data_IF_022388877288
#
_entry.id   IF_022388877288
#
_cell.length_a   1.000
_cell.length_b   1.000
_cell.length_c   1.000
_cell.angle_alpha   90.00
_cell.angle_beta   90.00
_cell.angle_gamma   90.00
#
_symmetry.space_group_name_H-M   'P 1'
#
loop_
_entity.id
_entity.type
_entity.pdbx_description
1 polymer ?
#
# COMPACT_ATOMS: atom_id res chain seq x y z
N UNK A 1 11.27 2.94 5.23
CA UNK A 1 10.45 2.31 6.49
C UNK A 1 10.31 1.23 6.89
N UNK A 2 10.25 0.54 8.06
CA UNK A 2 10.35 -0.66 8.64
C UNK A 2 9.39 -1.74 7.61
N UNK A 3 9.36 -3.23 7.64
CA UNK A 3 8.53 -3.52 8.19
C UNK A 3 7.33 -3.85 9.21
N UNK A 4 5.81 -4.39 8.22
CA UNK A 4 4.70 -3.89 9.33
C UNK A 4 4.42 -4.15 10.45
N UNK A 5 5.02 -5.77 10.81
CA UNK A 5 5.37 -6.20 12.39
C UNK A 5 6.02 -5.23 13.25
N UNK A 6 7.44 -4.57 12.46
CA UNK A 6 8.15 -3.37 13.57
C UNK A 6 7.29 -1.94 13.61
N UNK A 7 6.18 -1.65 12.91
CA UNK A 7 5.98 -0.21 12.93
C UNK A 7 5.32 -0.09 14.68
N UNK A 8 4.47 -0.80 15.31
CA UNK A 8 4.40 -0.53 16.70
C UNK A 8 5.52 -0.20 17.85
N UNK A 9 5.98 -0.97 17.90
CA UNK A 9 7.07 -1.09 18.52
C UNK A 9 8.27 0.18 18.23
N UNK A 10 8.56 0.30 16.91
CA UNK A 10 9.57 1.22 16.69
C UNK A 10 8.98 2.97 17.02
N UNK A 11 7.70 2.83 16.21
CA UNK A 11 6.37 3.94 16.57
C UNK A 11 6.56 4.26 17.94
N UNK A 12 5.89 3.05 19.28
CA UNK A 12 6.03 3.74 20.24
C UNK A 12 7.25 3.97 21.43
N UNK A 13 8.27 2.95 20.59
CA UNK A 13 9.82 3.79 21.49
C UNK A 13 9.98 5.00 21.02
N UNK A 14 9.54 5.45 19.92
CA UNK A 14 10.23 6.75 19.25
C UNK A 14 9.40 7.49 19.76
N UNK A 15 8.03 7.71 20.44
CA UNK A 15 7.18 8.24 21.20
C UNK A 15 8.07 8.60 23.12
N UNK A 16 7.80 7.55 23.26
CA UNK A 16 8.41 7.03 24.62
C UNK A 16 9.94 7.94 25.24
N UNK A 17 10.49 8.06 23.68
CA UNK A 17 11.54 9.16 23.52
C UNK A 17 11.65 10.23 23.61
N UNK A 18 10.17 10.92 23.08
CA UNK A 18 10.11 12.27 23.27
C UNK A 18 10.05 12.77 21.85
N UNK A 19 9.54 11.59 20.71
CA UNK A 19 9.93 11.70 19.13
C UNK A 19 8.39 11.67 18.71
N UNK A 20 8.47 12.93 17.61
CA UNK A 20 6.92 12.71 16.72
C UNK A 20 7.28 11.78 16.07
N UNK A 21 6.19 10.92 15.17
CA UNK A 21 6.09 9.97 14.41
C UNK A 21 5.39 9.76 13.13
N UNK A 22 5.94 9.44 11.71
CA UNK A 22 5.34 9.38 10.63
C UNK A 22 5.94 8.01 10.45
N UNK A 23 4.76 7.45 10.49
CA UNK A 23 4.92 5.94 9.94
C UNK A 23 4.65 5.20 8.65
N UNK A 24 4.99 4.56 7.66
CA UNK A 24 4.42 3.68 6.66
C UNK A 24 3.12 3.08 7.18
N UNK A 25 2.30 3.15 6.18
CA UNK A 25 0.73 1.84 5.94
C UNK A 25 1.15 1.09 5.78
N UNK A 26 0.86 -0.28 5.84
CA UNK A 26 -0.43 0.08 7.21
C UNK A 26 0.02 0.95 8.38
N UNK A 27 -1.06 0.92 9.42
CA UNK A 27 -0.24 1.81 10.73
C UNK A 27 0.28 0.83 12.06
N UNK A 28 -0.11 -0.68 12.25
CA UNK A 28 0.93 -1.47 11.76
C UNK A 28 -0.14 -3.52 11.93
N UNK A 29 0.60 -4.00 12.50
CA UNK A 29 0.13 -5.49 12.48
C UNK A 29 -1.52 -6.31 12.74
N UNK A 30 -1.52 -5.80 13.74
CA UNK A 30 -2.79 -5.92 14.56
C UNK A 30 -3.68 -4.70 14.97
N UNK A 31 -4.63 -4.61 15.04
CA UNK A 31 -5.85 -3.84 15.59
C UNK A 31 -5.22 -3.40 16.74
N UNK A 32 -5.27 -4.03 17.97
CA UNK A 32 -4.57 -4.29 18.97
C UNK A 32 -3.31 -2.51 19.46
N UNK A 33 -2.64 -3.04 18.61
CA UNK A 33 -1.54 -2.26 18.15
C UNK A 33 -1.38 -1.18 17.19
N UNK A 34 -2.76 -1.08 16.52
CA UNK A 34 -2.71 0.41 15.95
C UNK A 34 -3.51 1.18 17.39
N UNK A 35 -4.46 0.63 17.63
CA UNK A 35 -4.85 1.13 18.98
C UNK A 35 -3.71 1.53 19.93
N UNK A 36 -3.12 0.55 20.60
CA UNK A 36 -1.51 1.14 21.46
C UNK A 36 -0.97 2.67 20.80
N UNK A 37 -0.56 2.20 19.77
CA UNK A 37 0.10 3.32 18.76
C UNK A 37 -0.93 5.15 18.89
N UNK A 38 -2.18 4.52 18.63
CA UNK A 38 -2.78 5.67 18.49
C UNK A 38 -3.16 5.97 20.45
N UNK A 39 -3.22 5.29 21.70
CA UNK A 39 -3.20 5.54 22.95
C UNK A 39 -1.50 6.40 23.46
N UNK A 40 -0.49 5.46 22.58
CA UNK A 40 0.47 6.33 22.93
C UNK A 40 1.03 7.60 22.51
N UNK A 41 0.17 8.20 21.56
CA UNK A 41 0.51 9.65 20.69
C UNK A 41 -0.40 10.34 21.74
N UNK A 42 -1.97 9.78 22.02
CA UNK A 42 -2.41 10.77 23.21
C UNK A 42 -1.93 10.74 24.17
N UNK A 43 -1.43 9.98 24.80
CA UNK A 43 -0.74 9.85 26.24
C UNK A 43 0.22 11.13 26.06
N UNK A 44 1.65 11.38 25.25
CA UNK A 44 2.37 12.01 25.24
C UNK A 44 2.28 12.91 24.48
N UNK A 45 0.81 13.04 23.85
CA UNK A 45 0.22 14.79 23.20
C UNK A 45 1.68 14.89 21.73
N UNK A 46 2.18 14.03 21.30
CA UNK A 46 3.10 13.66 20.35
C UNK A 46 2.12 13.45 18.78
N UNK A 47 2.65 14.36 17.48
CA UNK A 47 1.91 13.61 16.40
C UNK A 47 2.32 12.67 15.92
N UNK A 48 1.73 11.23 15.91
CA UNK A 48 1.38 10.75 14.74
C UNK A 48 0.85 10.51 13.28
N UNK A 49 1.50 10.07 13.01
CA UNK A 49 0.88 10.04 10.96
C UNK A 49 1.39 8.95 10.62
N UNK A 50 0.35 8.62 9.73
CA UNK A 50 0.43 7.23 8.49
C UNK A 50 0.58 7.57 7.73
N UNK A 51 1.19 6.85 6.93
CA UNK A 51 1.47 7.50 4.80
C UNK A 51 0.72 7.15 4.21
N UNK A 52 -0.44 7.81 4.17
CA UNK A 52 -1.34 7.42 3.59
C UNK A 52 -1.66 8.68 2.12
N UNK A 53 -0.28 8.80 1.43
CA UNK A 53 -0.35 9.70 0.33
C UNK A 53 -1.45 10.13 -0.74
N UNK A 54 -2.73 9.34 -1.08
CA UNK A 54 -4.22 9.47 -1.59
C UNK A 54 -4.77 10.72 -0.70
N UNK A 55 -4.67 10.67 0.09
CA UNK A 55 -5.05 12.51 0.88
C UNK A 55 -4.48 13.17 0.60
N UNK A 56 -3.32 13.49 -0.24
CA UNK A 56 -2.56 14.41 -0.60
C UNK A 56 -2.73 14.79 -2.19
N UNK A 57 -3.30 13.90 -2.68
CA UNK A 57 -3.40 13.45 -4.05
C UNK A 57 -4.73 14.18 -4.78
N UNK A 58 -3.76 15.25 -6.33
CA UNK A 58 -4.93 16.06 -6.18
C UNK A 58 -6.43 15.13 -7.02
N UNK A 59 -6.08 14.50 -7.88
CA UNK A 59 -6.65 13.51 -8.60
C UNK A 59 -7.62 12.90 -8.01
N UNK A 60 -7.69 12.35 -6.25
CA UNK A 60 -8.56 12.12 -5.33
C UNK A 60 -9.52 13.39 -4.81
N UNK A 61 -9.07 14.69 -4.33
CA UNK A 61 -9.17 16.08 -3.92
C UNK A 61 -10.38 16.31 -5.29
N UNK A 62 -10.48 16.13 -6.49
CA UNK A 62 -10.88 16.51 -7.59
C UNK A 62 -12.30 15.35 -7.61
N UNK A 63 -11.95 14.11 -7.70
CA UNK A 63 -12.93 13.09 -7.33
C UNK A 63 -13.40 13.35 -6.49
N UNK A 64 -13.10 13.60 -5.11
CA UNK A 64 -14.56 14.00 -4.05
C UNK A 64 -15.26 15.31 -4.46
N UNK A 65 -14.65 16.41 -5.11
CA UNK A 65 -15.77 17.33 -5.89
C UNK A 65 -16.45 16.81 -6.50
N UNK A 66 -15.96 16.06 -7.86
CA UNK A 66 -17.00 15.52 -8.61
C UNK A 66 -18.53 14.63 -7.58
N UNK A 67 -17.80 14.11 -6.80
CA UNK A 67 -18.96 13.30 -6.18
C UNK A 67 -19.89 14.52 -5.16
N UNK A 68 -19.32 15.26 -4.71
CA UNK A 68 -19.77 16.47 -3.64
C UNK A 68 -21.04 17.14 -4.47
N UNK A 69 -20.76 17.72 -6.02
CA UNK A 69 -21.56 18.34 -7.12
C UNK A 69 -22.44 17.25 -7.58
N UNK A 70 -22.54 15.83 -6.95
CA UNK A 70 -23.73 15.29 -7.61
C UNK A 70 -23.35 14.54 -9.15
N UNK A 71 -22.27 14.67 -9.62
CA UNK A 71 -21.98 14.54 -11.06
C UNK A 71 -22.02 12.96 -11.34
N UNK A 72 -22.16 12.27 -10.30
CA UNK A 72 -22.09 10.76 -10.64
C UNK A 72 -23.44 10.46 -10.06
N UNK A 73 -24.39 11.13 -9.45
CA UNK A 73 -25.45 10.96 -8.72
C UNK A 73 -25.09 10.24 -7.41
N UNK A 74 -26.07 9.20 -7.33
CA UNK A 74 -26.09 8.56 -5.88
C UNK A 74 -25.09 7.38 -5.63
N UNK A 75 -23.90 7.18 -5.28
CA UNK A 75 -22.97 6.36 -5.21
C UNK A 75 -23.53 4.74 -4.42
N UNK A 76 -23.54 3.60 -5.35
CA UNK A 76 -24.24 2.57 -4.95
C UNK A 76 -22.82 1.56 -5.31
N UNK A 77 -21.93 1.46 -6.37
CA UNK A 77 -20.61 0.48 -6.01
C UNK A 77 -19.47 0.99 -6.44
N UNK A 78 -18.80 0.48 -5.46
CA UNK A 78 -16.95 1.11 -6.04
C UNK A 78 -16.16 -0.62 -6.66
N UNK A 79 -15.54 -0.18 -7.48
CA UNK A 79 -14.88 -1.63 -7.79
C UNK A 79 -13.26 -0.97 -7.92
N UNK A 80 -12.41 -1.89 -7.16
CA UNK A 80 -11.22 -1.42 -6.99
C UNK A 80 -10.11 -2.60 -7.30
N UNK A 81 -8.57 -2.13 -7.71
CA UNK A 81 -7.99 -3.25 -8.04
C UNK A 81 -6.69 -3.21 -8.15
N UNK A 82 -5.27 -3.96 -7.70
CA UNK A 82 -4.05 -3.98 -8.08
C UNK A 82 -3.60 -5.40 -8.36
N UNK A 83 -3.87 -5.41 -9.75
CA UNK A 83 -3.33 -6.46 -10.46
C UNK A 83 -1.77 -6.25 -10.75
N UNK A 84 -1.19 -7.24 -10.74
CA UNK A 84 0.57 -7.54 -10.99
C UNK A 84 0.75 -8.12 -11.63
N UNK A 85 2.38 -8.26 -12.47
CA UNK A 85 2.84 -9.12 -12.91
C UNK A 85 4.09 -9.45 -12.25
N UNK A 86 3.81 -10.21 -11.25
CA UNK A 86 4.70 -10.86 -10.18
C UNK A 86 4.13 -12.03 -10.16
N UNK A 87 5.05 -13.12 -10.61
CA UNK A 87 5.19 -14.65 -11.01
C UNK A 87 6.48 -15.14 -10.66
N UNK A 88 6.38 -16.48 -10.15
CA UNK A 88 7.61 -17.21 -10.10
C UNK A 88 9.47 -16.62 -10.93
N UNK A 89 9.89 -16.66 -10.17
CA UNK A 89 11.03 -15.73 -10.92
C UNK A 89 11.27 -14.71 -11.51
N UNK A 90 10.03 -14.05 -11.33
CA UNK A 90 10.04 -12.25 -11.63
C UNK A 90 9.19 -11.36 -9.84
N UNK A 91 9.12 -12.27 -8.93
CA UNK A 91 8.69 -12.46 -7.69
C UNK A 91 9.60 -10.73 -7.15
N UNK A 92 9.07 -8.91 -7.54
CA UNK A 92 9.46 -8.33 -6.81
C UNK A 92 9.59 -8.43 -4.67
N UNK A 93 9.14 -9.23 -4.06
CA UNK A 93 9.35 -9.40 -2.87
C UNK A 93 10.27 -10.72 -2.60
N UNK A 94 10.47 -11.03 -3.56
CA UNK A 94 11.39 -12.06 -3.20
C UNK A 94 12.96 -11.34 -3.69
N UNK A 95 13.43 -10.68 -2.45
CA UNK A 95 14.53 -10.21 -2.57
C UNK A 95 15.25 -11.26 -2.94
N UNK A 96 16.94 -11.02 -3.63
CA UNK A 96 17.68 -12.09 -3.32
C UNK A 96 18.78 -11.99 -2.08
N UNK A 97 19.29 -13.45 -2.06
CA UNK A 97 19.54 -13.75 -0.44
C UNK A 97 21.37 -13.39 -0.30
N UNK A 98 22.05 -13.27 0.69
CA UNK A 98 23.42 -12.96 0.49
C UNK A 98 23.94 -14.65 0.61
N UNK A 99 25.33 -14.65 0.12
CA UNK A 99 25.74 -16.41 -0.13
C UNK A 99 25.83 -16.81 1.28
N UNK A 100 26.07 -17.51 1.22
CA UNK A 100 25.75 -18.48 2.53
C UNK A 100 24.27 -18.99 3.66
N UNK A 101 23.44 -17.85 2.97
CA UNK A 101 22.14 -17.72 3.62
C UNK A 101 21.57 -19.41 3.46
N UNK A 102 21.79 -19.80 2.38
CA UNK A 102 21.59 -21.24 1.62
C UNK A 102 22.86 -22.44 1.50
N UNK A 103 22.10 -23.35 0.86
CA UNK A 103 23.01 -24.12 0.50
C UNK A 103 23.13 -23.75 -1.33
N UNK A 104 23.73 -22.80 -2.10
CA UNK A 104 24.05 -22.50 -3.33
C UNK A 104 24.03 -23.56 -4.24
N UNK A 105 24.36 -24.51 -4.00
CA UNK A 105 24.51 -25.78 -5.26
C UNK A 105 22.81 -25.39 -5.26
N UNK A 106 21.71 -25.89 -4.00
CA UNK A 106 19.97 -25.83 -4.45
C UNK A 106 19.43 -24.57 -4.55
N UNK A 107 20.13 -23.25 -4.32
CA UNK A 107 19.55 -22.14 -4.25
C UNK A 107 20.61 -21.00 -5.22
N UNK A 108 20.76 -21.33 -6.54
CA UNK A 108 21.44 -20.78 -7.33
C UNK A 108 21.11 -19.36 -7.37
N UNK A 109 20.19 -18.70 -7.00
CA UNK A 109 19.80 -17.34 -6.48
C UNK A 109 20.43 -16.55 -5.53
N UNK A 110 21.03 -17.57 -4.28
CA UNK A 110 21.91 -16.64 -3.75
C UNK A 110 23.58 -16.04 -4.31
N UNK A 111 23.85 -16.86 -5.20
CA UNK A 111 25.19 -16.36 -6.04
C UNK A 111 25.13 -15.33 -6.70
N UNK A 112 23.50 -14.72 -7.19
CA UNK A 112 23.14 -13.42 -7.77
C UNK A 112 24.23 -12.68 -7.38
N UNK A 113 24.30 -12.15 -6.39
CA UNK A 113 24.69 -10.61 -5.42
C UNK A 113 25.85 -10.71 -5.56
N UNK A 114 26.97 -11.92 -5.65
CA UNK A 114 28.06 -11.90 -5.90
C UNK A 114 28.60 -11.53 -6.92
N UNK A 115 27.99 -12.13 -8.29
CA UNK A 115 28.63 -12.29 -9.34
C UNK A 115 27.99 -10.76 -10.26
N UNK A 116 27.18 -11.06 -9.28
CA UNK A 116 26.35 -9.05 -9.77
C UNK A 116 27.46 -8.01 -8.76
N UNK A 117 28.08 -7.78 -7.83
CA UNK A 117 29.00 -7.19 -7.55
C UNK A 117 30.34 -7.56 -8.52
N UNK A 118 30.81 -8.29 -8.79
CA UNK A 118 31.80 -8.72 -9.56
C UNK A 118 32.10 -7.49 -10.94
N UNK A 119 30.91 -8.02 -11.53
CA UNK A 119 30.05 -7.63 -12.82
C UNK A 119 29.97 -5.53 -12.83
N UNK A 120 29.40 -5.40 -11.48
CA UNK A 120 29.61 -4.29 -11.33
C UNK A 120 31.06 -3.70 -11.25
N UNK A 121 31.51 -3.90 -10.09
CA UNK A 121 33.29 -3.33 -10.05
C UNK A 121 34.03 -3.33 -11.51
N UNK A 122 33.87 -4.27 -12.13
CA UNK A 122 34.46 -3.86 -13.32
C UNK A 122 33.76 -2.61 -14.41
N UNK A 123 32.78 -2.92 -14.18
CA UNK A 123 31.68 -1.77 -14.98
C UNK A 123 32.40 -0.21 -14.10
N UNK A 124 32.47 -0.86 -12.83
CA UNK A 124 32.64 0.98 -12.50
C UNK A 124 34.40 0.93 -12.55
N UNK A 125 35.31 -0.10 -13.05
CA UNK A 125 36.38 0.34 -13.29
C UNK A 125 36.51 0.75 -14.61
N UNK A 126 35.39 0.60 -15.45
CA UNK A 126 35.32 1.35 -17.13
C UNK A 126 35.01 2.62 -16.87
N UNK A 127 34.05 2.80 -16.37
CA UNK A 127 33.69 4.51 -16.05
C UNK A 127 34.60 4.93 -16.04
N UNK A 128 35.73 4.95 -14.34
CA UNK A 128 36.46 5.31 -14.43
C UNK A 128 37.60 5.69 -15.12
N UNK A 129 38.27 4.99 -15.99
CA UNK A 129 39.11 4.57 -17.31
C UNK A 129 38.67 5.64 -17.98
N UNK A 130 37.41 5.42 -18.52
CA UNK A 130 36.82 6.66 -19.27
C UNK A 130 37.00 7.85 -18.89
N UNK A 131 36.45 7.79 -17.51
CA UNK A 131 36.69 9.81 -16.86
C UNK A 131 38.11 9.90 -17.01
N UNK A 132 39.29 9.35 -17.04
CA UNK A 132 40.53 9.88 -16.98
C UNK A 132 40.26 10.39 -17.91
N UNK A 133 40.33 9.51 -19.39
CA UNK A 133 40.65 9.46 -20.58
C UNK A 133 39.82 10.87 -21.19
N UNK A 134 38.44 11.32 -20.62
CA UNK A 134 37.44 12.43 -20.57
C UNK A 134 38.66 13.75 -20.33
N UNK A 135 39.02 13.25 -19.36
CA UNK A 135 39.76 14.71 -18.14
C UNK A 135 40.98 14.74 -18.64
N UNK A 136 41.94 14.53 -20.22
CA UNK A 136 43.01 14.66 -20.59
C UNK A 136 42.31 15.52 -21.75
N UNK A 137 41.26 16.22 -22.30
CA UNK A 137 41.30 16.78 -23.18
C UNK A 137 40.33 18.02 -22.47
N UNK A 138 40.48 18.87 -22.64
CA UNK A 138 39.79 20.56 -21.79
C UNK A 138 38.72 20.81 -22.64
N UNK A 139 38.39 20.50 -24.24
CA UNK A 139 37.43 20.37 -25.36
C UNK A 139 36.39 19.70 -24.91
N UNK A 140 36.39 18.35 -23.93
CA UNK A 140 35.43 17.78 -23.47
C UNK A 140 35.09 17.47 -22.02
N UNK A 141 35.32 19.00 -21.27
CA UNK A 141 35.10 19.30 -20.05
C UNK A 141 33.79 18.98 -19.32
N UNK A 142 32.55 19.12 -20.26
CA UNK A 142 31.01 18.77 -20.12
C UNK A 142 31.13 17.21 -20.18
N UNK A 143 31.53 16.45 -21.05
CA UNK A 143 31.56 15.11 -21.27
C UNK A 143 32.29 14.17 -19.97
N UNK A 144 33.29 15.31 -19.11
CA UNK A 144 33.88 14.48 -18.12
C UNK A 144 32.94 14.84 -17.05
N UNK A 145 32.51 16.25 -16.77
CA UNK A 145 31.26 16.04 -15.94
C UNK A 145 29.96 15.31 -15.80
N UNK A 146 29.78 15.29 -16.99
CA UNK A 146 28.21 14.33 -16.69
C UNK A 146 29.23 13.06 -16.40
N UNK A 147 30.02 12.19 -16.96
CA UNK A 147 30.66 11.05 -16.66
C UNK A 147 30.86 11.08 -15.24
N UNK A 148 31.32 11.75 -14.74
CA UNK A 148 32.17 12.20 -12.89
C UNK A 148 30.47 11.70 -12.55
N UNK A 149 29.31 12.54 -12.11
CA UNK A 149 27.89 12.14 -12.06
C UNK A 149 27.55 10.59 -12.04
N UNK A 150 28.03 10.41 -13.24
CA UNK A 150 27.30 8.94 -13.41
C UNK A 150 27.99 7.71 -12.91
N UNK A 151 29.27 8.10 -12.73
CA UNK A 151 30.49 7.20 -11.87
C UNK A 151 30.10 7.23 -10.36
N UNK A 152 30.00 8.75 -10.04
CA UNK A 152 29.02 9.19 -8.48
C UNK A 152 27.90 8.26 -7.92
N UNK A 153 27.08 8.12 -9.01
CA UNK A 153 25.55 7.73 -8.72
C UNK A 153 25.62 5.96 -8.63
N UNK A 154 26.93 5.19 -9.47
CA UNK A 154 26.82 4.42 -10.09
C UNK A 154 27.74 3.51 -8.47
N UNK A 155 28.96 4.32 -8.28
CA UNK A 155 29.67 3.90 -6.74
C UNK A 155 28.72 3.92 -5.73
N UNK A 156 27.39 4.98 -5.73
CA UNK A 156 26.61 4.41 -4.22
C UNK A 156 25.82 2.87 -4.39
N UNK A 157 25.42 2.49 -5.89
CA UNK A 157 24.63 1.60 -6.30
C UNK A 157 25.57 0.07 -5.66
N UNK A 158 27.35 0.45 -5.96
CA UNK A 158 28.02 -0.39 -6.19
C UNK A 158 28.47 -0.80 -4.10
N UNK A 159 28.48 0.45 -3.79
CA UNK A 159 28.69 0.27 -2.32
C UNK A 159 27.43 -0.91 -1.19
N UNK A 160 25.97 -0.23 -1.97
CA UNK A 160 25.22 -0.82 -0.91
C UNK A 160 25.27 -2.27 -1.84
N UNK A 161 25.59 -2.54 -2.87
CA UNK A 161 25.97 -3.96 -2.88
C UNK A 161 26.94 -4.87 -2.23
N UNK A 162 27.75 -4.06 -2.06
CA UNK A 162 28.73 -4.67 -1.52
C UNK A 162 28.44 -4.82 0.08
N UNK A 163 27.35 -3.58 0.81
CA UNK A 163 26.74 -3.93 1.76
C UNK A 163 25.58 -5.09 1.96
N UNK A 164 25.28 -5.35 0.77
CA UNK A 164 24.49 -6.84 1.00
C UNK A 164 25.04 -7.86 1.16
N UNK A 165 26.25 -8.17 0.21
CA UNK A 165 27.19 -8.95 0.43
C UNK A 165 28.00 -9.55 1.89
N UNK A 166 28.34 -8.31 2.25
CA UNK A 166 28.82 -8.02 3.82
C UNK A 166 27.74 -8.48 5.15
N UNK A 167 26.86 -8.30 4.06
CA UNK A 167 25.51 -8.37 6.08
C UNK A 167 25.25 -10.23 5.66
N UNK A 168 26.33 -11.17 5.21
CA UNK A 168 26.61 -12.63 5.60
C UNK A 168 26.53 -12.98 6.96
N UNK A 169 27.14 -11.93 7.73
CA UNK A 169 27.57 -11.56 9.29
C UNK A 169 26.11 -11.73 9.81
N UNK A 170 24.76 -11.24 9.19
CA UNK A 170 23.76 -11.15 10.31
C UNK A 170 22.97 -12.49 9.90
N UNK A 171 23.35 -13.56 9.32
CA UNK A 171 22.96 -14.67 8.47
C UNK A 171 22.88 -15.50 10.19
N UNK A 172 23.86 -15.16 10.96
CA UNK A 172 23.46 -16.30 12.32
C UNK A 172 22.94 -15.50 13.58
N UNK A 173 22.87 -13.84 12.96
CA UNK A 173 22.24 -13.58 14.41
C UNK A 173 20.76 -13.17 14.16
N UNK A 174 19.90 -13.43 12.63
CA UNK A 174 18.73 -13.23 12.38
C UNK A 174 17.29 -14.11 13.41
N UNK A 175 18.26 -15.01 13.93
CA UNK A 175 16.94 -15.97 15.06
C UNK A 175 17.31 -15.42 16.11
N UNK A 176 18.33 -14.37 16.92
CA UNK A 176 18.57 -13.73 17.46
C UNK A 176 17.27 -12.42 17.93
N UNK A 177 17.60 -11.83 16.71
CA UNK A 177 16.42 -10.74 16.40
C UNK A 177 15.03 -11.21 16.53
N UNK A 178 14.66 -12.96 16.85
CA UNK A 178 13.47 -12.98 17.07
C UNK A 178 12.61 -13.11 15.35
N UNK A 179 13.64 -13.51 14.09
CA UNK A 179 12.95 -14.04 12.76
C UNK A 179 12.92 -15.69 13.17
N UNK A 180 12.17 -16.40 12.20
CA UNK A 180 12.11 -17.72 12.51
C UNK A 180 12.70 -18.68 11.41
N UNK A 181 12.28 -19.52 11.70
CA UNK A 181 12.81 -20.77 10.79
C UNK A 181 11.28 -20.94 10.04
N UNK A 182 11.23 -21.20 8.69
CA UNK A 182 9.56 -21.98 8.12
C UNK A 182 10.24 -22.64 7.52
N UNK A 183 9.53 -24.23 7.42
CA UNK A 183 9.44 -25.55 6.96
C UNK A 183 8.19 -26.00 6.86
N UNK A 184 8.26 -26.20 5.00
CA UNK A 184 7.11 -26.40 4.18
C UNK A 184 7.23 -27.86 4.04
N UNK A 185 6.08 -28.68 4.05
CA UNK A 185 6.47 -30.33 3.89
C UNK A 185 4.97 -30.24 2.96
N UNK A 186 5.53 -31.49 2.09
CA UNK A 186 4.06 -32.51 1.61
C UNK A 186 3.27 -32.89 2.32
N UNK A 187 2.22 -33.76 1.77
CA UNK A 187 1.37 -34.68 2.38
C UNK A 187 2.11 -35.98 2.97
N UNK A 188 3.64 -36.16 2.70
CA UNK A 188 4.33 -37.30 3.42
C UNK A 188 4.71 -36.53 4.57
N UNK A 189 5.00 -35.69 4.95
CA UNK A 189 5.62 -35.13 6.13
C UNK A 189 7.52 -34.41 5.43
N UNK A 190 7.31 -34.86 4.08
CA UNK A 190 8.99 -34.53 3.93
C UNK A 190 9.00 -33.00 3.38
N UNK A 191 10.06 -32.40 4.11
CA UNK A 191 10.71 -31.10 3.96
C UNK A 191 11.00 -31.04 2.51
N UNK A 192 9.86 -29.85 1.82
CA UNK A 192 9.96 -29.32 0.08
C UNK A 192 10.68 -28.21 0.39
N UNK A 193 10.85 -27.11 1.25
CA UNK A 193 11.37 -25.98 1.82
C UNK A 193 11.51 -25.47 2.49
N UNK A 194 12.73 -24.82 3.06
CA UNK A 194 13.10 -24.71 4.14
C UNK A 194 13.73 -23.07 3.94
N UNK A 195 12.77 -22.15 4.92
CA UNK A 195 13.75 -20.97 5.13
C UNK A 195 14.42 -20.78 6.38
N UNK A 196 15.30 -20.76 6.06
CA UNK A 196 16.03 -19.94 8.10
C UNK A 196 15.77 -18.86 8.19
N UNK A 197 15.77 -18.30 9.52
CA UNK A 197 15.49 -16.87 9.50
C UNK A 197 16.14 -15.78 9.49
N UNK A 198 17.30 -16.09 8.75
CA UNK A 198 17.64 -14.88 7.82
C UNK A 198 16.65 -14.62 6.29
N UNK A 199 16.35 -15.56 5.73
CA UNK A 199 15.33 -15.54 4.96
C UNK A 199 14.18 -14.53 5.25
N UNK A 200 13.85 -14.92 6.57
CA UNK A 200 12.30 -14.14 6.99
C UNK A 200 12.81 -12.93 6.87
N UNK A 201 13.95 -12.00 8.02
CA UNK A 201 14.45 -10.88 7.66
C UNK A 201 14.12 -10.38 6.44
N UNK A 202 14.70 -10.73 5.30
CA UNK A 202 15.48 -10.32 4.26
C UNK A 202 14.32 -9.98 3.06
N UNK A 203 13.23 -11.37 3.18
CA UNK A 203 12.15 -10.80 2.41
C UNK A 203 10.63 -11.63 3.60
N UNK A 204 11.30 -10.38 4.54
CA UNK A 204 9.86 -10.14 4.97
C UNK A 204 8.24 -10.21 4.69
N UNK A 205 8.19 -9.94 3.42
CA UNK A 205 7.00 -9.61 2.50
C UNK A 205 6.09 -10.58 2.43
N UNK A 206 6.95 -12.15 2.36
CA UNK A 206 6.35 -13.61 1.86
C UNK A 206 5.81 -14.29 3.06
N UNK A 207 5.76 -13.07 4.50
CA UNK A 207 5.19 -14.20 5.41
C UNK A 207 4.46 -12.96 6.55
N UNK A 208 3.05 -13.96 6.70
CA UNK A 208 2.05 -13.25 7.45
C UNK A 208 2.34 -12.25 8.02
N UNK A 209 2.92 -13.17 9.50
CA UNK A 209 3.99 -12.73 10.77
C UNK A 209 4.06 -11.18 9.93
N UNK A 210 5.08 -10.65 9.27
CA UNK A 210 6.15 -10.13 9.10
C UNK A 210 5.27 -8.84 8.19
N UNK A 211 4.43 -9.32 7.08
CA UNK A 211 3.97 -8.57 6.10
C UNK A 211 2.38 -8.61 6.39
N UNK A 212 1.69 -9.43 6.74
CA UNK A 212 0.04 -9.28 6.67
C UNK A 212 -0.45 -9.22 5.15
N UNK A 213 0.47 -9.51 3.99
CA UNK A 213 -0.48 -10.21 2.91
C UNK A 213 -0.46 -9.18 1.53
N UNK A 214 -1.54 -9.33 0.44
CA UNK A 214 -1.94 -8.40 0.27
C UNK A 214 -2.36 -7.62 0.41
N UNK A 215 -3.39 -7.72 1.00
CA UNK A 215 -4.39 -6.53 1.52
C UNK A 215 -3.83 -5.74 2.68
N UNK A 216 -2.77 -6.03 3.33
CA UNK A 216 -2.29 -5.04 4.03
C UNK A 216 -1.27 -4.49 3.36
N UNK A 217 -0.44 -4.69 3.00
CA UNK A 217 0.82 -4.24 1.58
C UNK A 217 0.00 -3.44 0.44
N UNK A 218 -0.73 -3.61 -0.07
CA UNK A 218 -1.89 -3.49 -1.00
C UNK A 218 -3.44 -2.57 -1.18
N UNK A 219 -4.15 -3.76 -0.71
CA UNK A 219 -5.33 -3.93 -0.97
C UNK A 219 -5.96 -2.72 0.52
N UNK A 220 -4.95 -1.49 1.05
CA UNK A 220 -5.07 -0.92 2.22
C UNK A 220 -4.94 0.15 1.28
N UNK A 221 -4.30 0.93 0.21
CA UNK A 221 -4.50 1.90 -0.45
C UNK A 221 -5.45 2.21 -1.19
N UNK A 222 -6.01 0.59 -1.66
CA UNK A 222 -7.43 1.09 -2.79
C UNK A 222 -8.90 1.51 -1.76
N UNK A 223 -8.78 0.76 -0.64
CA UNK A 223 -9.53 0.62 0.35
C UNK A 223 -9.28 2.13 0.86
N UNK A 224 -8.55 3.08 1.24
CA UNK A 224 -8.42 4.30 1.43
C UNK A 224 -8.98 5.04 0.29
N UNK A 225 -8.69 4.99 -0.81
CA UNK A 225 -9.56 5.70 -1.45
C UNK A 225 -11.29 5.40 -1.96
N UNK A 226 -11.42 3.95 -1.55
CA UNK A 226 -12.70 4.02 -1.55
C UNK A 226 -13.29 4.81 0.04
N UNK A 227 -12.77 5.22 1.20
CA UNK A 227 -13.61 5.14 2.27
C UNK A 227 -13.70 6.41 1.84
N UNK A 228 -12.40 7.54 0.79
CA UNK A 228 -12.86 8.94 0.63
C UNK A 228 -13.66 9.81 -0.13
N UNK A 229 -13.88 8.48 -1.36
CA UNK A 229 -15.16 8.68 -1.78
C UNK A 229 -16.75 8.25 -1.14
N UNK A 230 -17.01 7.16 -0.41
CA UNK A 230 -17.66 7.09 0.58
C UNK A 230 -17.84 8.14 1.69
N UNK A 231 -17.27 8.57 1.97
CA UNK A 231 -17.60 9.79 2.95
C UNK A 231 -17.83 11.34 2.04
N UNK A 232 -17.48 11.55 0.97
CA UNK A 232 -17.60 12.40 -0.42
C UNK A 232 -19.04 11.94 -0.21
N UNK A 233 -19.63 11.24 -0.61
CA UNK A 233 -21.01 11.03 -0.65
C UNK A 233 -21.99 11.49 0.76
N UNK A 234 -21.36 11.35 1.94
CA UNK A 234 -21.74 11.92 3.33
C UNK A 234 -21.58 12.86 3.35
N UNK A 235 -21.32 13.64 3.03
CA UNK A 235 -21.28 15.11 3.25
C UNK A 235 -19.30 15.22 3.94
N UNK A 236 -18.17 14.52 3.83
CA UNK A 236 -17.60 14.18 4.25
C UNK A 236 -17.28 13.42 5.60
N UNK A 237 -18.54 12.73 5.79
CA UNK A 237 -18.14 11.93 6.95
C UNK A 237 -17.97 11.02 6.76
N UNK A 238 -17.06 10.31 7.41
CA UNK A 238 -16.27 8.95 7.04
C UNK A 238 -17.48 8.01 7.57
N UNK A 239 -17.52 6.60 6.88
CA UNK A 239 -18.44 5.56 6.76
C UNK A 239 -17.78 4.74 7.91
N UNK A 240 -17.96 3.97 8.50
CA UNK A 240 -17.32 2.21 9.04
C UNK A 240 -18.43 1.78 7.83
N UNK A 241 -17.83 0.54 8.33
CA UNK A 241 -18.37 -0.79 6.73
C UNK A 241 -19.23 -1.52 7.89
N UNK A 242 -20.15 -2.40 7.17
CA UNK A 242 -21.23 -3.01 8.11
C UNK A 242 -20.77 -5.00 8.16
N UNK A 243 -20.10 -5.15 6.75
CA UNK A 243 -19.24 -6.57 6.92
C UNK A 243 -18.33 -6.61 5.98
N UNK A 244 -17.49 -7.70 5.77
CA UNK A 244 -16.45 -7.75 5.12
C UNK A 244 -17.14 -9.59 4.69
N UNK A 245 -16.74 -9.76 3.40
CA UNK A 245 -16.98 -11.35 3.09
C UNK A 245 -15.48 -11.19 1.97
N UNK A 246 -14.16 -12.36 2.40
CA UNK A 246 -13.36 -12.10 1.98
C UNK A 246 -12.31 -13.62 1.65
N UNK A 247 -11.97 -13.93 0.44
CA UNK A 247 -11.20 -15.14 -0.15
C UNK A 247 -9.58 -14.70 0.00
N UNK A 248 -8.48 -15.59 -0.14
CA UNK A 248 -7.68 -15.89 -0.49
C UNK A 248 -7.15 -16.70 -0.96
N UNK A 249 -6.21 -17.26 -2.07
CA UNK A 249 -5.95 -17.88 -2.59
C UNK A 249 -4.17 -18.21 -3.08
N UNK A 250 -3.47 -19.45 -3.61
CA UNK A 250 -2.15 -19.64 -3.24
C UNK A 250 -2.03 -20.85 -4.70
N UNK A 251 -2.22 -20.22 -6.03
CA UNK A 251 -2.36 -21.32 -7.23
C UNK A 251 -0.75 -21.26 -7.96
N UNK A 252 -0.19 -19.89 -7.29
CA UNK A 252 0.74 -19.55 -8.49
C UNK A 252 2.59 -20.02 -7.99
N UNK A 253 2.35 -19.21 -6.60
CA UNK A 253 4.01 -19.51 -5.83
C UNK A 253 4.18 -20.76 -5.29
N UNK A 254 5.41 -21.40 -5.55
CA UNK A 254 5.90 -22.69 -5.11
C UNK A 254 5.71 -22.23 -3.11
N UNK A 255 5.83 -23.46 -2.29
CA UNK A 255 5.90 -23.25 -0.88
C UNK A 255 7.35 -22.63 -0.33
N UNK A 256 7.29 -22.06 -0.51
CA UNK A 256 7.85 -20.83 -0.30
C UNK A 256 7.93 -19.35 0.41
N UNK A 257 6.72 -19.49 0.98
CA UNK A 257 5.59 -18.30 1.32
C UNK A 257 4.63 -18.56 1.81
N UNK A 258 4.18 -17.92 3.15
CA UNK A 258 2.57 -18.73 3.87
C UNK A 258 1.57 -17.12 3.10
N UNK A 259 1.93 -16.17 2.78
CA UNK A 259 0.84 -15.19 2.26
C UNK A 259 0.02 -15.91 0.63
N UNK A 260 -0.90 -15.02 0.58
CA UNK A 260 -1.36 -15.00 -0.59
C UNK A 260 -1.39 -14.63 -1.75
N UNK A 261 -1.31 -15.70 -2.59
CA UNK A 261 -1.08 -15.00 -3.93
C UNK A 261 -2.26 -14.59 -4.99
N UNK A 262 -3.80 -14.38 -4.35
CA UNK A 262 -4.53 -13.44 -4.85
C UNK A 262 -5.59 -13.00 -3.58
N UNK A 263 -5.90 -12.31 -3.60
CA UNK A 263 -7.00 -11.64 -2.35
C UNK A 263 -8.05 -11.11 -2.83
N UNK A 264 -9.50 -11.20 -2.76
CA UNK A 264 -10.60 -10.82 -3.13
C UNK A 264 -11.31 -10.62 -1.88
N UNK A 265 -12.12 -9.06 -2.19
CA UNK A 265 -13.37 -9.02 -1.08
C UNK A 265 -14.06 -8.19 -1.54
N UNK A 266 -15.71 -8.48 -0.64
CA UNK A 266 -16.68 -7.16 -0.71
C UNK A 266 -16.84 -6.96 0.62
N UNK A 267 -16.72 -5.45 0.68
CA UNK A 267 -16.93 -4.68 1.83
C UNK A 267 -18.50 -4.11 1.82
N UNK A 268 -19.33 -4.16 2.58
CA UNK A 268 -20.63 -3.36 2.42
C UNK A 268 -20.48 -2.10 3.54
N UNK A 269 -20.82 -1.06 2.51
CA UNK A 269 -20.95 0.44 3.59
C UNK A 269 -22.02 0.83 3.97
N UNK A 270 -22.95 1.92 4.47
CA UNK A 270 -23.97 2.60 4.49
C UNK A 270 -23.95 3.16 3.51
N UNK A 271 -24.95 3.40 2.76
CA UNK A 271 -24.94 4.36 1.81
C UNK A 271 -26.06 5.61 2.48
N UNK A 272 -25.82 6.31 2.17
CA UNK A 272 -26.99 7.51 2.38
C UNK A 272 -28.20 7.33 2.49
N UNK A 273 -29.11 7.66 3.92
CA UNK A 273 -29.98 7.31 3.96
C UNK A 273 -30.19 5.48 4.28
N UNK A 274 -28.75 5.24 4.71
CA UNK A 274 -29.24 3.64 5.42
C UNK A 274 -29.64 3.92 6.82
N UNK A 275 -30.95 2.51 7.35
CA UNK A 275 -31.06 2.71 8.32
C UNK A 275 -31.45 1.21 8.74
N UNK A 276 -31.00 0.65 9.61
CA UNK A 276 -30.59 -0.59 10.31
C UNK A 276 -31.94 -1.35 10.86
N UNK A 277 -32.93 -0.23 10.88
CA UNK A 277 -34.33 -0.80 11.86
C UNK A 277 -35.47 -0.49 10.49
N UNK A 278 -35.19 0.20 9.32
CA UNK A 278 -36.12 0.43 8.04
C UNK A 278 -36.29 -0.94 7.32
N UNK A 279 -37.14 -2.06 7.34
CA UNK A 279 -36.65 -3.19 5.96
C UNK A 279 -36.28 -2.27 4.63
N UNK A 280 -36.33 -1.45 4.58
CA UNK A 280 -35.88 -1.04 3.22
C UNK A 280 -34.81 -0.10 2.82
N UNK A 281 -34.36 0.74 4.57
CA UNK A 281 -33.78 1.22 4.40
C UNK A 281 -32.45 0.55 4.79
N UNK A 282 -32.07 -0.64 5.10
CA UNK A 282 -30.85 -1.59 5.57
C UNK A 282 -31.04 -2.01 4.37
N UNK A 283 -31.54 -2.15 3.07
CA UNK A 283 -31.05 -2.84 1.61
C UNK A 283 -29.84 -0.90 1.03
N UNK A 284 -29.93 -0.02 1.74
CA UNK A 284 -29.42 1.20 1.11
C UNK A 284 -27.95 0.75 1.15
N UNK A 285 -26.72 0.38 0.72
CA UNK A 285 -25.80 0.13 0.89
C UNK A 285 -24.52 0.55 -0.63
N UNK A 286 -23.65 0.90 0.12
CA UNK A 286 -22.57 1.42 -0.93
C UNK A 286 -21.17 -0.13 -0.49
N UNK A 287 -21.51 -0.91 -1.71
CA UNK A 287 -20.51 -2.07 -2.33
C UNK A 287 -19.25 -1.76 -3.12
N UNK A 288 -17.95 -1.99 -1.60
CA UNK A 288 -17.14 -2.12 -2.39
C UNK A 288 -16.26 -3.42 -2.51
N UNK A 289 -16.08 -3.83 -3.97
CA UNK A 289 -14.90 -4.72 -4.30
C UNK A 289 -13.68 -4.22 -4.79
N UNK A 290 -12.95 -5.26 -4.43
CA UNK A 290 -11.35 -5.23 -4.22
C UNK A 290 -10.66 -6.80 -4.86
N UNK A 291 -9.99 -7.04 -5.87
CA UNK A 291 -9.08 -7.65 -6.18
C UNK A 291 -7.43 -7.33 -6.21
N UNK A 292 -6.77 -7.82 -5.74
CA UNK A 292 -5.19 -8.29 -5.74
C UNK A 292 -4.94 -9.82 -6.60
N UNK A 293 -4.49 -9.44 -7.99
CA UNK A 293 -4.05 -10.80 -8.50
C UNK A 293 -2.91 -10.65 -9.28
N UNK A 294 -2.06 -11.87 -8.84
CA UNK A 294 -1.11 -12.10 -9.45
C UNK A 294 -1.22 -12.78 -11.12
N UNK A 295 -0.71 -12.31 -12.08
CA UNK A 295 -0.90 -12.59 -13.57
C UNK A 295 -0.05 -11.95 -14.29
N UNK A 296 0.06 -11.74 -15.58
CA UNK A 296 0.13 -10.70 -16.56
C UNK A 296 0.44 -9.35 -16.26
N UNK A 297 -0.34 -9.19 -15.15
CA UNK A 297 -0.27 -7.79 -14.98
C UNK A 297 -1.59 -6.89 -15.73
N UNK A 298 -2.35 -7.30 -17.17
CA UNK A 298 -3.35 -6.85 -17.02
C UNK A 298 -4.26 -5.96 -16.20
N UNK A 299 -4.76 -4.86 -16.25
CA UNK A 299 -5.75 -3.75 -15.56
C UNK A 299 -5.18 -3.02 -14.37
N UNK A 300 -3.40 -3.30 -14.01
CA UNK A 300 -2.81 -2.57 -13.27
C UNK A 300 -3.59 -2.24 -12.07
N UNK A 301 -3.44 -1.12 -11.82
CA UNK A 301 -4.28 -0.58 -10.03
C UNK A 301 -5.52 0.40 -10.44
N UNK A 302 -6.02 0.63 -9.67
CA UNK A 302 -7.33 2.21 -9.50
C UNK A 302 -8.65 1.32 -9.04
N UNK A 303 -9.48 2.27 -8.93
CA UNK A 303 -10.86 2.18 -8.90
C UNK A 303 -11.59 2.75 -9.79
N UNK A 304 -12.74 2.34 -9.69
CA UNK A 304 -13.97 2.82 -10.31
C UNK A 304 -15.35 3.01 -9.54
N UNK A 305 -15.67 3.99 -9.75
CA UNK A 305 -16.54 4.72 -9.03
C UNK A 305 -18.00 4.84 -9.94
N UNK A 306 -19.21 3.65 -9.59
CA UNK A 306 -20.62 3.92 -10.04
C UNK A 306 -21.50 4.65 -9.27
N UNK A 307 -22.11 5.52 -9.75
CA UNK A 307 -22.99 6.30 -9.15
C UNK A 307 -24.05 6.13 -10.58
N UNK A 308 -25.53 6.42 -10.05
CA UNK A 308 -26.90 6.43 -10.63
C UNK A 308 -26.47 7.19 -12.17
N UNK A 309 -25.86 7.99 -11.92
CA UNK A 309 -25.77 9.32 -13.34
C UNK A 309 -24.67 9.63 -13.99
N UNK A 310 -24.00 9.09 -13.28
CA UNK A 310 -22.14 8.54 -13.81
C UNK A 310 -21.32 7.43 -13.01
N UNK A 311 -20.36 7.45 -14.27
CA UNK A 311 -19.12 6.26 -13.65
C UNK A 311 -17.81 6.99 -13.71
N UNK A 312 -17.01 6.99 -12.75
CA UNK A 312 -15.67 7.58 -12.85
C UNK A 312 -14.87 6.60 -12.82
N UNK A 313 -13.53 5.90 -13.31
CA UNK A 313 -12.29 5.69 -13.56
C UNK A 313 -11.12 6.28 -12.83
N UNK A 314 -10.70 6.37 -12.35
CA UNK A 314 -8.81 6.09 -12.02
C UNK A 314 -8.16 5.09 -11.91
N UNK A 315 -7.55 5.63 -12.73
CA UNK A 315 -6.20 4.65 -13.34
C UNK A 315 -4.62 5.12 -13.30
N UNK A 316 -4.13 3.93 -12.41
CA UNK A 316 -2.75 4.20 -12.08
C UNK A 316 -2.18 5.79 -11.51
N UNK A 317 -3.20 6.47 -11.12
CA UNK A 317 -3.05 7.47 -10.05
C UNK A 317 -2.77 8.71 -11.25
N UNK A 318 -2.77 8.43 -12.57
CA UNK A 318 -2.03 9.33 -13.63
C UNK A 318 -3.76 9.51 -14.38
N UNK A 319 -4.57 8.69 -14.68
CA UNK A 319 -5.41 8.97 -15.69
C UNK A 319 -6.94 8.92 -14.98
N UNK A 320 -7.52 9.82 -15.25
CA UNK A 320 -9.46 9.89 -15.12
C UNK A 320 -10.40 9.79 -15.91
N UNK A 321 -11.58 8.74 -16.71
CA UNK A 321 -12.29 8.56 -17.23
C UNK A 321 -13.26 9.13 -16.32
N UNK A 322 -14.63 9.60 -17.67
CA UNK A 322 -15.91 9.81 -16.54
C UNK A 322 -16.91 9.50 -17.55
N UNK A 323 -18.10 8.26 -17.35
CA UNK A 323 -18.67 8.33 -18.58
C UNK A 323 -20.39 8.85 -17.87
N UNK A 324 -21.22 9.03 -18.82
CA UNK A 324 -22.86 10.06 -18.66
C UNK A 324 -23.48 8.75 -18.81
N UNK A 325 -22.86 7.98 -20.04
CA UNK A 325 -23.83 6.81 -20.77
C UNK A 325 -22.72 5.48 -20.33
N UNK A 326 -23.44 4.42 -20.92
CA UNK A 326 -23.30 3.31 -21.14
C UNK A 326 -22.17 2.99 -22.27
N UNK A 327 -22.27 3.62 -23.30
CA UNK A 327 -21.30 3.21 -24.00
C UNK A 327 -20.25 3.43 -23.95
N UNK A 328 -19.36 3.00 -24.13
CA UNK A 328 -17.15 2.84 -23.34
C UNK A 328 -16.89 3.86 -24.09
N UNK A 329 -17.31 4.06 -25.72
CA UNK A 329 -16.30 4.75 -26.13
C UNK A 329 -16.66 6.67 -25.99
N UNK A 330 -17.86 7.14 -24.91
CA UNK A 330 -18.26 8.06 -25.00
C UNK A 330 -18.27 8.68 -23.55
N UNK A 331 -16.77 9.10 -23.59
CA UNK A 331 -16.22 9.24 -22.27
C UNK A 331 -15.28 10.85 -21.89
N UNK A 332 -15.10 11.47 -21.04
CA UNK A 332 -14.26 12.56 -20.80
C UNK A 332 -12.86 11.48 -20.52
N UNK A 333 -11.45 11.50 -20.97
CA UNK A 333 -10.30 11.28 -20.32
C UNK A 333 -9.33 12.43 -20.52
N UNK A 334 -9.12 12.14 -19.05
CA UNK A 334 -7.66 12.85 -18.71
C UNK A 334 -6.34 11.88 -18.73
N UNK A 335 -5.21 12.64 -18.80
CA UNK A 335 -3.72 11.64 -18.40
C UNK A 335 -2.86 13.33 -18.03
N UNK A 336 -2.69 12.81 -16.46
CA UNK A 336 -1.45 13.49 -15.64
C UNK A 336 -0.08 12.94 -16.60
N UNK A 337 0.20 13.88 -17.43
CA UNK A 337 2.01 13.83 -17.36
C UNK A 337 2.50 14.53 -16.48
N UNK A 338 3.73 13.79 -16.83
CA UNK A 338 5.35 14.55 -15.58
C UNK A 338 6.04 15.81 -16.39
N UNK A 339 5.79 16.65 -15.86
CA UNK A 339 6.32 18.25 -16.53
C UNK A 339 5.85 18.53 -17.57
N UNK A 340 4.61 18.23 -18.36
CA UNK A 340 3.89 19.28 -19.42
C UNK A 340 2.51 19.06 -18.37
N UNK A 341 1.78 20.44 -19.33
CA UNK A 341 0.20 20.34 -19.24
C UNK A 341 -0.64 19.28 -19.48
N UNK A 342 -1.38 18.78 -19.10
CA UNK A 342 -2.12 17.33 -19.63
C UNK A 342 -2.89 17.71 -20.73
N UNK A 343 -2.81 16.65 -21.75
CA UNK A 343 -3.73 16.47 -22.59
C UNK A 343 -4.90 16.78 -22.46
N UNK A 344 -5.88 17.16 -22.53
CA UNK A 344 -7.78 16.33 -22.70
C UNK A 344 -7.80 15.76 -24.32
N UNK A 345 -7.92 14.36 -23.74
CA UNK A 345 -8.34 14.01 -24.96
C UNK A 345 -9.86 13.65 -25.05
N UNK A 346 -10.31 14.55 -25.19
CA UNK A 346 -12.11 14.84 -25.67
C UNK A 346 -12.03 13.65 -26.82
N UNK A 347 -13.09 12.68 -26.89
CA UNK A 347 -13.22 11.61 -27.66
C UNK A 347 -15.22 12.25 -27.57
N UNK A 348 -14.97 12.62 -28.42
CA UNK A 348 -15.90 13.69 -29.75
C UNK A 348 -17.16 13.65 -28.65
N UNK A 349 -17.73 15.05 -28.61
CA UNK A 349 -18.91 15.63 -29.59
C UNK A 349 -19.05 17.11 -28.56
N UNK A 350 -18.69 18.29 -28.65
CA UNK A 350 -18.80 19.54 -27.63
C UNK A 350 -19.95 20.41 -27.28
N UNK A 351 -20.57 19.82 -27.23
CA UNK A 351 -22.09 19.95 -27.02
C UNK A 351 -22.79 20.00 -25.75
N UNK A 352 -22.64 18.50 -24.56
CA UNK A 352 -23.25 17.79 -23.65
C UNK A 352 -22.35 17.72 -22.24
N UNK A 353 -20.93 18.00 -22.68
CA UNK A 353 -20.16 18.08 -21.95
C UNK A 353 -18.62 18.98 -21.40
N UNK A 354 -19.34 20.29 -21.82
CA UNK A 354 -17.85 21.43 -21.32
C UNK A 354 -18.00 22.02 -20.15
N UNK A 355 -18.71 21.39 -18.90
CA UNK A 355 -18.62 22.02 -18.01
C UNK A 355 -17.63 21.19 -17.03
N UNK A 356 -18.13 20.13 -17.38
CA UNK A 356 -17.31 19.02 -16.62
C UNK A 356 -15.86 18.40 -17.18
N UNK A 357 -15.99 18.51 -18.76
CA UNK A 357 -14.76 17.87 -19.37
C UNK A 357 -14.03 19.47 -18.72
N UNK A 358 -14.52 21.03 -18.75
CA UNK A 358 -13.47 22.21 -18.28
C UNK A 358 -12.85 21.88 -16.97
N UNK A 359 -13.67 21.07 -15.96
CA UNK A 359 -13.73 21.41 -14.71
C UNK A 359 -12.68 19.81 -14.35
N UNK A 360 -12.60 18.88 -15.22
CA UNK A 360 -11.58 17.62 -15.79
C UNK A 360 -10.49 18.00 -16.16
N UNK A 361 -10.13 18.77 -17.28
CA UNK A 361 -8.99 19.14 -17.19
C UNK A 361 -8.68 20.41 -16.57
N UNK A 362 -8.80 20.86 -15.69
CA UNK A 362 -8.36 22.04 -14.45
C UNK A 362 -7.52 21.20 -13.71
N UNK A 363 -8.59 19.51 -13.65
CA UNK A 363 -8.15 18.75 -12.52
C UNK A 363 -6.47 18.18 -12.75
N UNK A 364 -6.25 18.11 -14.27
CA UNK A 364 -4.98 17.54 -14.62
C UNK A 364 -3.80 18.77 -14.74
N UNK A 365 -4.24 19.98 -14.83
CA UNK A 365 -3.24 21.32 -14.91
C UNK A 365 -2.29 21.61 -13.56
N UNK A 366 -3.20 21.11 -12.28
CA UNK A 366 -2.43 21.81 -11.60
C UNK A 366 -1.13 20.59 -11.35
N UNK A 367 -0.23 21.52 -10.73
CA UNK A 367 1.24 21.20 -10.71
C UNK A 367 1.56 19.62 -10.39
N UNK A 368 2.46 18.70 -11.05
CA UNK A 368 2.22 17.84 -10.57
C UNK A 368 2.55 17.22 -9.56
N UNK A 369 1.74 16.30 -9.32
CA UNK A 369 1.38 15.33 -7.97
C UNK A 369 3.09 15.10 -7.34
N UNK A 370 3.02 15.59 -5.81
CA UNK A 370 3.79 15.48 -4.88
C UNK A 370 3.59 14.88 -3.62
N UNK A 371 2.25 14.03 -3.83
CA UNK A 371 1.87 13.63 -2.72
C UNK A 371 2.70 13.58 -1.35
N UNK A 372 3.80 12.36 -1.60
CA UNK A 372 4.59 12.33 -0.50
C UNK A 372 5.15 13.26 0.29
N UNK A 373 6.00 14.58 -0.52
CA UNK A 373 6.36 15.78 -0.38
C UNK A 373 5.44 16.48 0.70
N UNK A 374 4.19 16.30 -0.02
CA UNK A 374 3.18 17.13 0.61
C UNK A 374 2.64 16.85 2.32
N UNK A 375 2.72 15.23 1.93
CA UNK A 375 2.29 14.34 3.37
C UNK A 375 3.63 14.94 4.34
N UNK A 376 4.83 15.04 4.16
CA UNK A 376 5.77 15.14 4.96
C UNK A 376 5.93 16.95 5.12
N UNK A 377 5.59 17.80 4.56
CA UNK A 377 5.20 19.23 4.83
C UNK A 377 4.18 19.43 5.75
N UNK A 378 3.63 18.84 5.19
CA UNK A 378 1.81 19.15 6.17
C UNK A 378 2.41 18.34 7.57
N UNK A 379 2.90 16.85 7.77
CA UNK A 379 3.44 16.61 9.19
C UNK A 379 4.40 17.43 9.44
N UNK A 380 5.47 18.40 9.07
CA UNK A 380 6.52 18.60 9.80
C UNK A 380 5.78 20.27 10.01
N UNK A 381 4.53 20.80 9.15
CA UNK A 381 3.58 21.45 9.49
C UNK A 381 2.69 21.60 10.75
N UNK A 382 2.39 20.64 11.42
CA UNK A 382 1.46 20.42 12.81
C UNK A 382 2.18 20.13 13.91
N UNK A 383 3.54 19.90 13.40
CA UNK A 383 4.48 19.51 14.67
C UNK A 383 5.04 21.31 14.92
N UNK A 384 5.25 22.02 14.15
CA UNK A 384 5.47 23.25 14.34
C UNK A 384 4.54 24.20 14.94
N UNK A 385 3.03 24.16 14.29
CA UNK A 385 1.97 25.09 14.65
C UNK A 385 0.76 23.99 15.55
N UNK A 386 1.35 23.35 16.61
CA UNK A 386 0.74 22.80 17.65
C UNK A 386 -0.59 23.13 17.92
N UNK A 387 -1.72 22.76 17.56
CA UNK A 387 -3.10 23.10 17.64
C UNK A 387 -3.96 21.43 17.82
N UNK A 388 -5.06 21.52 17.98
CA UNK A 388 -5.98 20.46 18.70
C UNK A 388 -6.73 20.03 17.03
N UNK A 389 -6.37 21.02 15.78
CA UNK A 389 -7.43 21.30 14.93
C UNK A 389 -6.07 21.01 13.69
N UNK A 390 -4.89 20.98 14.45
CA UNK A 390 -3.68 21.04 13.48
C UNK A 390 -3.33 19.62 13.03
N UNK A 391 -3.86 18.84 12.63
CA UNK A 391 -3.58 16.98 12.44
C UNK A 391 -3.32 16.75 11.27
N UNK A 392 -2.54 15.89 10.91
CA UNK A 392 -1.87 15.31 9.77
C UNK A 392 -3.33 14.70 9.03
N UNK A 393 -3.45 15.06 8.01
CA UNK A 393 -4.74 14.33 7.57
C UNK A 393 -5.36 13.15 8.13
N UNK A 394 -4.39 11.92 8.14
CA UNK A 394 -4.02 10.56 8.10
C UNK A 394 -3.47 10.61 9.64
N UNK A 395 -3.98 10.85 10.45
CA UNK A 395 -4.22 10.74 11.98
C UNK A 395 -4.46 9.71 12.52
N UNK A 396 -4.11 9.17 13.87
CA UNK A 396 -4.19 8.00 14.36
C UNK A 396 -5.22 7.69 14.34
N UNK A 397 -6.65 7.83 14.21
CA UNK A 397 -7.76 8.09 14.20
C UNK A 397 -8.30 7.44 12.97
N UNK A 398 -7.98 8.39 12.21
CA UNK A 398 -8.50 7.77 10.36
C UNK A 398 -7.64 6.70 10.15
N UNK A 399 -6.34 6.47 10.19
CA UNK A 399 -5.73 5.02 10.32
C UNK A 399 -5.79 3.93 10.76
N UNK A 400 -6.70 3.90 11.91
CA UNK A 400 -7.10 2.81 12.76
C UNK A 400 -8.18 2.31 11.85
N UNK A 401 -9.06 2.94 11.51
CA UNK A 401 -10.32 2.81 10.73
C UNK A 401 -9.78 1.66 9.45
N UNK A 402 -9.30 2.48 8.79
CA UNK A 402 -8.45 1.99 7.61
C UNK A 402 -7.48 0.48 8.07
N UNK A 403 -7.03 0.62 8.75
CA UNK A 403 -6.13 -0.54 9.65
C UNK A 403 -7.11 -1.52 10.19
N UNK A 404 -8.30 -1.40 10.77
CA UNK A 404 -9.15 -2.39 10.95
C UNK A 404 -9.93 -2.96 10.20
N UNK A 405 -10.32 -2.20 9.00
CA UNK A 405 -10.97 -2.82 8.01
C UNK A 405 -9.88 -4.74 6.98
N UNK A 406 -8.27 -3.48 7.06
CA UNK A 406 -7.75 -4.37 6.03
C UNK A 406 -7.12 -5.73 7.08
N UNK A 407 -7.19 -5.59 8.13
CA UNK A 407 -6.86 -6.48 8.69
C UNK A 407 -7.80 -7.78 9.04
N UNK A 408 -9.14 -7.20 9.69
CA UNK A 408 -10.16 -8.05 9.45
C UNK A 408 -10.55 -8.59 7.76
N UNK A 409 -10.54 -7.89 6.81
CA UNK A 409 -10.88 -8.37 5.54
C UNK A 409 -9.65 -9.66 5.72
N UNK A 410 -8.23 -9.44 5.87
CA UNK A 410 -7.24 -10.95 5.93
C UNK A 410 -7.93 -12.08 6.77
N UNK A 411 -8.50 -11.57 8.16
CA UNK A 411 -8.99 -12.16 9.04
C UNK A 411 -10.01 -13.53 8.47
N UNK A 412 -10.99 -12.52 7.79
CA UNK A 412 -11.99 -13.74 6.80
C UNK A 412 -11.66 -14.11 5.93
N UNK A 413 -10.45 -13.77 5.25
CA UNK A 413 -9.94 -14.75 4.00
C UNK A 413 -9.35 -15.91 5.27
N UNK A 414 -8.57 -16.20 5.86
CA UNK A 414 -8.07 -17.18 6.56
C UNK A 414 -9.17 -18.01 7.29
N UNK A 415 -10.30 -17.65 7.74
CA UNK A 415 -11.20 -17.85 8.43
C UNK A 415 -11.93 -19.10 7.22
N UNK A 416 -12.35 -18.05 5.59
CA UNK A 416 -13.09 -18.78 4.97
C UNK A 416 -11.88 -20.58 4.60
N UNK A 417 -10.35 -20.33 4.50
CA UNK A 417 -9.57 -21.32 4.10
C UNK A 417 -10.06 -22.42 5.36
N UNK A 418 -9.79 -22.36 6.70
CA UNK A 418 -10.00 -23.08 7.75
C UNK A 418 -11.05 -24.25 8.27
N UNK A 419 -12.35 -23.31 7.64
CA UNK A 419 -13.45 -23.89 7.85
C UNK A 419 -14.39 -23.75 6.38
N UNK A 420 -13.80 -24.85 5.47
CA UNK A 420 -13.94 -24.73 3.76
C UNK A 420 -15.49 -25.11 3.52
N UNK A 421 -16.17 -26.19 4.94
CA UNK A 421 -17.39 -26.63 4.86
C UNK A 421 -18.88 -25.26 5.32
N UNK A 422 -18.21 -24.45 5.86
CA UNK A 422 -19.11 -22.91 6.40
C UNK A 422 -19.06 -21.88 5.03
N UNK A 423 -20.12 -21.89 4.57
CA UNK A 423 -20.08 -20.84 3.40
C UNK A 423 -20.21 -19.63 4.02
N UNK A 424 -20.27 -19.47 5.44
CA UNK A 424 -20.57 -17.96 6.18
C UNK A 424 -19.12 -17.94 6.63
N UNK A 425 -18.18 -18.40 7.47
CA UNK A 425 -16.73 -18.58 7.41
C UNK A 425 -16.20 -17.19 6.99
N UNK A 426 -16.22 -17.28 6.06
CA UNK A 426 -15.26 -16.02 5.22
C UNK A 426 -15.97 -14.48 5.16
N UNK A 427 -17.54 -14.60 6.30
CA UNK A 427 -18.56 -13.04 6.48
C UNK A 427 -18.09 -12.65 7.92
N UNK A 428 -17.46 -11.51 7.75
CA UNK A 428 -17.52 -10.79 9.18
C UNK A 428 -18.21 -9.19 9.32
N UNK A 429 -18.83 -9.65 10.29
CA UNK A 429 -19.65 -8.33 10.76
C UNK A 429 -18.79 -7.43 11.76
N UNK A 430 -19.01 -6.04 11.32
CA UNK A 430 -17.84 -5.21 11.99
C UNK A 430 -18.62 -4.49 12.98
N UNK A 431 -17.99 -4.29 14.30
CA UNK A 431 -18.31 -3.58 15.24
C UNK A 431 -17.88 -2.32 15.63
N UNK A 432 -18.42 -1.50 16.01
CA UNK A 432 -18.36 0.13 16.09
C UNK A 432 -17.11 0.49 17.27
N UNK A 433 -17.09 -0.55 18.33
CA UNK A 433 -15.88 -0.59 19.26
C UNK A 433 -14.37 -0.66 18.28
N UNK A 434 -14.60 -1.76 17.45
CA UNK A 434 -12.73 -2.16 16.80
C UNK A 434 -12.56 -0.50 16.43
N UNK A 435 -13.63 0.44 15.89
CA UNK A 435 -12.97 1.59 15.19
C UNK A 435 -12.27 2.78 16.40
N UNK A 436 -12.90 2.38 17.43
CA UNK A 436 -12.47 3.45 18.61
C UNK A 436 -11.20 3.12 19.23
N UNK A 437 -10.25 4.21 19.58
CA UNK A 437 -8.85 3.65 19.77
C UNK A 437 -9.02 3.73 21.07
N UNK A 438 -10.30 4.08 21.64
CA UNK A 438 -10.39 3.99 23.51
C UNK A 438 -10.88 2.77 23.72
N UNK A 439 -11.56 2.06 23.31
CA UNK A 439 -11.90 0.43 23.09
C UNK A 439 -10.90 -0.41 23.44
N UNK A 440 -11.14 -1.66 24.23
CA UNK A 440 -10.04 -2.56 24.21
C UNK A 440 -10.37 -3.83 23.07
N UNK A 441 -11.81 -3.63 22.04
CA UNK A 441 -12.28 -4.49 21.42
C UNK A 441 -11.48 -4.67 20.38
N UNK A 442 -11.56 -5.74 19.51
CA UNK A 442 -10.44 -6.37 18.46
C UNK A 442 -11.16 -7.38 17.44
N UNK A 443 -11.03 -7.50 16.32
CA UNK A 443 -11.82 -8.56 15.59
C UNK A 443 -11.12 -9.85 16.09
N UNK A 444 -9.83 -9.79 16.39
CA UNK A 444 -9.29 -11.26 16.92
C UNK A 444 -9.45 -11.57 18.14
N UNK A 445 -9.83 -10.70 19.07
CA UNK A 445 -9.82 -10.62 20.06
C UNK A 445 -8.70 -10.07 21.31
N UNK A 446 -7.67 -9.91 20.63
CA UNK A 446 -6.47 -8.98 21.44
C UNK A 446 -6.84 -8.07 21.29
N UNK A 447 -6.14 -8.07 23.23
CA UNK A 447 -6.59 -6.56 24.04
C UNK A 447 -5.39 -6.01 23.66
N UNK A 448 -5.14 -4.49 23.87
CA UNK A 448 -4.13 -3.66 23.42
C UNK A 448 -3.50 -3.62 24.95
N UNK A 449 -2.25 -3.24 24.83
CA UNK A 449 -1.67 -3.49 26.18
C UNK A 449 -0.19 -2.56 25.68
N UNK A 450 -0.03 -1.82 26.68
CA UNK A 450 1.39 -0.63 26.40
C UNK A 450 2.20 -1.14 27.00
N UNK A 451 1.94 -2.45 28.25
CA UNK A 451 3.04 -2.89 28.82
C UNK A 451 4.32 -3.54 28.31
N UNK A 452 3.72 -4.23 27.22
CA UNK A 452 4.65 -4.78 25.96
C UNK A 452 5.94 -4.34 26.03
N UNK A 453 5.64 -2.78 25.79
CA UNK A 453 7.07 -1.91 25.46
C UNK A 453 7.48 -1.64 26.45
N UNK A 454 7.34 -1.93 27.73
CA UNK A 454 8.04 -1.45 28.94
C UNK A 454 9.51 -1.02 29.25
#
# INVERSE_FOLDING_TARGET
>A
ALPLHLHAPAAIAAMKAGLHVLTEKLMAHKVAQCKEMARMAKKTGLILAVGHQRHYNILYDHAVELIRRGVLGDLHYIRAQWHRANLPGRDSWKQPLPPGAKDLKKYPEENQLAEELARWEEQYRKMQQELDRLQQDPRRAKEADAQRRRAEEFLKRLQQKRAQVADRQIIAKAAEYGYQEHLFRDAQGNVIYEAPPIEELIRWRLWDRTSGGLMAELGSHQLDAASIFIAAAHGGQKQWPLCVMAAGNRPLFPPDRDIEDHVYCMIEFPAPGYDPKDPHGRLKKITYAYASINGNGFGGYGETVFGTQGTLALETEKEAMLWKTHWVEDHIRLLASKGKPPQLDTVQQADQWDKEAAALGTLATSVAVRGYTEEIEHWAWCIRNPAPENQPRCHPKVALADAVIALTTNLAARLAEKAPNNPLAGRIEFKPEWFDPDSDETPDGQKPDLSRYA
#
